data_IF_310562488224
#
_entry.id   IF_310562488224
#
_cell.length_a   1.000
_cell.length_b   1.000
_cell.length_c   1.000
_cell.angle_alpha   90.00
_cell.angle_beta   90.00
_cell.angle_gamma   90.00
#
_symmetry.space_group_name_H-M   'P 1'
#
loop_
_entity.id
_entity.type
_entity.pdbx_description
1 polymer ?
#
# COMPACT_ATOMS: atom_id res chain seq x y z
N UNK A 1 -5.00 23.48 -12.37
CA UNK A 1 -3.26 23.62 -11.95
C UNK A 1 -3.14 23.84 -10.85
N UNK A 2 -3.34 24.60 -10.07
CA UNK A 2 -3.60 24.89 -8.66
C UNK A 2 -4.09 24.19 -7.82
N UNK A 3 -5.53 24.22 -8.44
CA UNK A 3 -6.61 23.83 -7.54
C UNK A 3 -6.37 22.06 -7.39
N UNK A 4 -6.30 21.42 -8.05
CA UNK A 4 -6.21 19.85 -8.49
C UNK A 4 -4.93 19.26 -7.26
N UNK A 5 -3.68 20.29 -7.68
CA UNK A 5 -3.14 19.78 -6.69
C UNK A 5 -3.87 19.86 -5.12
N UNK A 6 -4.38 20.63 -3.99
CA UNK A 6 -4.74 21.23 -3.03
C UNK A 6 -5.96 19.96 -3.01
N UNK A 7 -6.18 19.30 -4.07
CA UNK A 7 -7.28 18.23 -4.13
C UNK A 7 -7.10 17.18 -3.68
N UNK A 8 -5.47 16.29 -4.45
CA UNK A 8 -4.91 15.08 -4.44
C UNK A 8 -4.37 15.33 -3.15
N UNK A 9 -3.87 16.29 -2.77
CA UNK A 9 -2.63 16.79 -1.22
C UNK A 9 -3.70 16.04 -0.05
N UNK A 10 -5.26 16.68 0.01
CA UNK A 10 -6.53 16.53 0.75
C UNK A 10 -6.38 14.83 0.60
N UNK A 11 -6.50 14.04 -0.24
CA UNK A 11 -7.13 13.10 -0.70
C UNK A 11 -6.09 11.66 -0.02
N UNK A 12 -4.86 12.28 -0.42
CA UNK A 12 -3.43 11.74 0.22
C UNK A 12 -3.33 11.63 2.12
N UNK A 13 -3.80 12.52 2.56
CA UNK A 13 -3.30 13.22 3.87
C UNK A 13 -4.59 11.90 4.25
N UNK A 14 -5.74 11.91 3.64
CA UNK A 14 -6.89 11.55 4.55
C UNK A 14 -6.82 9.73 4.37
N UNK A 15 -5.96 9.31 3.40
CA UNK A 15 -6.06 8.36 3.32
C UNK A 15 -4.96 7.53 3.79
N UNK A 16 -3.63 8.03 4.09
CA UNK A 16 -2.48 8.60 5.17
C UNK A 16 -3.29 8.12 6.43
N UNK A 17 -4.24 8.91 7.01
CA UNK A 17 -4.54 8.71 8.08
C UNK A 17 -5.23 7.69 8.72
N UNK A 18 -6.23 7.14 7.27
CA UNK A 18 -7.08 6.09 7.33
C UNK A 18 -6.18 4.55 7.77
N UNK A 19 -5.22 5.05 6.65
CA UNK A 19 -4.26 3.32 6.73
C UNK A 19 -3.56 3.42 8.44
N UNK A 20 -3.30 4.83 8.93
CA UNK A 20 -2.31 5.00 10.37
C UNK A 20 -3.25 4.04 11.20
N UNK A 21 -4.90 5.03 11.56
CA UNK A 21 -5.96 4.14 11.83
C UNK A 21 -6.11 2.75 11.84
N UNK A 22 -6.42 2.30 11.23
CA UNK A 22 -6.35 0.75 10.87
C UNK A 22 -5.63 0.04 11.26
N UNK A 23 -4.13 0.38 10.94
CA UNK A 23 -2.76 -0.25 11.78
C UNK A 23 -2.65 -0.69 13.32
N UNK A 24 -3.56 0.86 13.86
CA UNK A 24 -4.06 0.89 15.11
C UNK A 24 -5.35 -0.10 15.65
N UNK A 25 -5.83 -0.49 14.96
CA UNK A 25 -7.10 -1.24 14.90
C UNK A 25 -6.66 -2.72 14.47
N UNK A 26 -5.09 -2.87 14.46
CA UNK A 26 -4.63 -4.51 14.04
C UNK A 26 -4.48 -4.49 12.75
N UNK A 27 -4.75 -3.97 11.61
CA UNK A 27 -4.68 -4.15 10.35
C UNK A 27 -2.94 -4.21 9.88
N UNK A 28 -2.56 -5.34 9.31
CA UNK A 28 -1.82 -5.64 8.93
C UNK A 28 -1.03 -5.67 7.44
N UNK A 29 -2.24 -5.68 6.73
CA UNK A 29 -2.38 -5.85 5.05
C UNK A 29 -2.67 -4.63 4.79
N UNK A 30 -2.09 -4.07 3.38
CA UNK A 30 -2.29 -3.11 2.93
C UNK A 30 -2.47 -2.84 1.41
N UNK A 31 -2.68 -2.90 0.63
CA UNK A 31 -2.46 -2.30 -0.68
C UNK A 31 -3.42 -1.50 -1.10
N UNK A 32 -2.14 -0.63 -1.84
CA UNK A 32 -2.09 1.05 -2.42
C UNK A 32 -2.61 1.19 -3.49
N UNK A 33 -3.07 2.19 -4.34
CA UNK A 33 -3.11 2.16 -5.74
C UNK A 33 -2.66 4.00 -5.65
N UNK A 34 -2.04 4.75 -6.70
CA UNK A 34 -1.40 5.48 -6.92
C UNK A 34 -0.15 5.48 -6.26
N UNK A 35 1.22 6.58 -7.02
CA UNK A 35 2.68 6.89 -6.76
C UNK A 35 2.23 7.81 -5.46
N UNK A 36 1.62 9.05 -5.57
CA UNK A 36 1.24 9.97 -4.51
C UNK A 36 0.71 8.97 -3.00
N UNK A 37 -0.66 8.58 -3.08
CA UNK A 37 -1.31 7.96 -2.54
C UNK A 37 -0.01 7.02 -1.12
N UNK A 38 0.63 5.96 -2.15
CA UNK A 38 1.46 4.93 -1.67
C UNK A 38 2.36 6.10 -0.87
N UNK A 39 2.92 6.75 -0.77
CA UNK A 39 4.02 7.64 -0.34
C UNK A 39 3.42 8.41 0.89
N UNK A 40 2.46 9.02 0.66
CA UNK A 40 1.52 8.86 2.04
C UNK A 40 1.08 8.27 2.80
N UNK A 41 0.76 7.05 2.06
CA UNK A 41 0.19 6.15 3.59
C UNK A 41 1.30 5.44 3.62
N UNK A 42 2.71 5.14 3.08
CA UNK A 42 3.88 4.42 4.08
C UNK A 42 4.50 5.40 4.91
N UNK A 43 4.95 6.70 4.35
CA UNK A 43 4.97 8.16 5.82
C UNK A 43 4.20 7.59 6.81
N UNK A 44 2.40 7.67 6.71
CA UNK A 44 1.77 7.61 8.11
C UNK A 44 1.79 6.17 8.32
N UNK A 45 2.14 5.25 7.75
CA UNK A 45 2.47 4.11 8.52
C UNK A 45 3.75 3.84 9.32
N UNK A 46 4.92 5.00 9.00
CA UNK A 46 6.15 4.83 9.59
C UNK A 46 6.63 4.05 9.39
N UNK A 47 6.67 3.34 7.74
CA UNK A 47 7.55 2.45 7.63
C UNK A 47 9.13 2.96 6.77
N UNK A 48 10.24 1.95 7.23
CA UNK A 48 11.31 3.05 6.76
C UNK A 48 12.25 1.97 5.73
N UNK A 49 12.12 0.61 5.91
CA UNK A 49 12.39 -0.22 4.94
C UNK A 49 11.37 -1.48 4.80
N UNK A 50 10.83 -1.79 3.13
CA UNK A 50 10.53 -2.84 2.91
C UNK A 50 11.51 -4.04 2.25
N UNK A 51 10.85 -4.86 2.44
CA UNK A 51 12.01 -6.31 1.95
C UNK A 51 10.72 -6.57 0.79
N UNK A 52 11.01 -6.47 -0.83
CA UNK A 52 10.54 -6.82 -1.87
C UNK A 52 10.67 -8.80 -1.58
N UNK A 53 9.08 -9.16 -1.97
CA UNK A 53 9.11 -10.45 -2.10
C UNK A 53 8.38 -10.68 -3.63
N UNK A 54 7.45 -12.02 -3.40
CA UNK A 54 7.17 -12.38 -5.00
C UNK A 54 6.70 -11.22 -6.08
N UNK A 55 6.22 -11.51 -6.75
CA UNK A 55 5.87 -10.79 -7.91
C UNK A 55 4.14 -10.71 -8.01
N UNK A 56 3.23 -10.33 -7.78
CA UNK A 56 1.80 -9.74 -7.96
C UNK A 56 1.58 -9.79 -9.10
N UNK A 57 1.69 -9.11 -10.23
CA UNK A 57 1.75 -8.95 -11.55
C UNK A 57 3.03 -7.99 -12.19
N UNK A 58 2.72 -7.37 -13.61
CA UNK A 58 4.38 -6.82 -14.14
C UNK A 58 4.26 -5.63 -13.28
N UNK A 59 5.76 -5.41 -12.95
CA UNK A 59 5.80 -4.33 -11.93
C UNK A 59 5.46 -3.93 -10.62
N UNK A 60 4.63 -4.73 -9.96
CA UNK A 60 4.05 -4.63 -8.53
C UNK A 60 4.57 -5.79 -7.58
N UNK A 61 5.21 -6.19 -7.01
CA UNK A 61 5.04 -7.07 -5.60
C UNK A 61 5.06 -7.15 -4.53
N UNK A 62 4.56 -8.07 -4.05
CA UNK A 62 4.60 -8.18 -2.42
C UNK A 62 5.08 -7.36 -1.91
N UNK A 63 5.14 -7.05 -0.93
CA UNK A 63 5.96 -6.28 -0.11
C UNK A 63 5.95 -6.49 2.07
N UNK A 64 6.89 -6.13 2.60
CA UNK A 64 6.93 -7.03 3.87
C UNK A 64 8.23 -5.85 4.52
N UNK A 65 7.09 -4.69 5.51
CA UNK A 65 8.18 -3.77 6.24
C UNK A 65 9.16 -4.41 7.41
N UNK A 66 10.21 -3.75 7.82
CA UNK A 66 11.16 -4.11 8.39
C UNK A 66 11.46 -3.23 9.53
N UNK A 67 11.77 -3.53 10.62
CA UNK A 67 11.80 -3.48 11.84
C UNK A 67 11.25 -3.19 13.06
N UNK A 68 9.37 -3.53 12.68
CA UNK A 68 8.56 -3.69 13.73
C UNK A 68 8.64 -5.29 14.41
N UNK A 69 8.35 -5.29 15.56
CA UNK A 69 7.92 -6.38 16.26
C UNK A 69 7.22 -7.22 15.37
N UNK A 70 6.04 -6.86 14.78
CA UNK A 70 5.33 -7.39 13.76
C UNK A 70 4.54 -6.97 12.80
N UNK A 71 6.06 -7.30 11.71
CA UNK A 71 6.01 -6.59 10.08
C UNK A 71 4.55 -6.57 9.13
N UNK A 72 4.35 -5.33 8.66
CA UNK A 72 3.04 -5.09 8.07
C UNK A 72 3.56 -5.77 6.32
N UNK A 73 2.24 -6.14 6.04
CA UNK A 73 2.65 -6.83 4.44
C UNK A 73 1.60 -5.65 3.86
N UNK A 74 3.05 -4.91 2.79
CA UNK A 74 2.03 -3.67 1.95
C UNK A 74 2.63 -3.85 0.35
N UNK A 75 1.43 -3.76 -0.25
CA UNK A 75 1.65 -3.79 -2.10
C UNK A 75 1.12 -2.38 -2.37
N UNK A 76 2.24 -1.69 -3.23
CA UNK A 76 2.24 -0.61 -3.89
C UNK A 76 2.03 -0.63 -5.14
N UNK A 77 1.07 -0.30 -6.04
CA UNK A 77 0.85 -0.42 -7.39
C UNK A 77 0.48 0.94 -7.84
N UNK A 78 1.26 1.29 -8.90
CA UNK A 78 0.68 2.13 -9.84
C UNK A 78 -0.20 2.57 -10.04
N UNK A 79 -0.84 4.00 -10.25
CA UNK A 79 -1.95 4.09 -10.91
C UNK A 79 -2.55 2.81 -12.33
N UNK A 80 -1.56 3.64 -13.20
CA UNK A 80 -2.03 2.49 -14.59
C UNK A 80 -1.77 1.19 -14.75
N UNK A 81 -0.93 0.48 -13.60
CA UNK A 81 -0.02 -0.93 -13.58
C UNK A 81 -1.31 -2.04 -12.94
N UNK A 82 -1.31 -3.42 -13.25
CA UNK A 82 -2.00 -4.35 -12.39
C UNK A 82 -3.14 -4.72 -13.58
N UNK A 83 -3.56 -5.91 -13.93
CA UNK A 83 -4.87 -5.95 -14.68
C UNK A 83 -6.56 -5.70 -13.90
N UNK A 84 -7.12 -5.68 -14.51
CA UNK A 84 -9.19 -5.31 -13.31
C UNK A 84 -9.01 -6.66 -11.85
N UNK A 85 -8.78 -7.69 -11.80
CA UNK A 85 -8.85 -8.49 -10.93
C UNK A 85 -7.56 -8.03 -9.91
N UNK A 86 -6.38 -7.03 -10.06
CA UNK A 86 -5.38 -7.20 -9.33
C UNK A 86 -5.17 -6.90 -7.67
N UNK A 87 -6.55 -6.06 -7.10
CA UNK A 87 -6.79 -5.87 -5.75
C UNK A 87 -6.77 -7.32 -5.11
N UNK A 88 -7.65 -7.83 -5.75
CA UNK A 88 -8.05 -9.51 -5.16
C UNK A 88 -6.92 -10.61 -5.39
N UNK A 89 -6.22 -10.42 -6.02
CA UNK A 89 -5.24 -11.24 -5.86
C UNK A 89 -4.01 -10.40 -5.64
N UNK A 90 -4.04 -9.39 -4.96
CA UNK A 90 -3.08 -8.44 -4.07
C UNK A 90 -3.42 -9.35 -2.53
N UNK A 91 -4.59 -9.06 -2.14
CA UNK A 91 -5.33 -9.58 -1.08
C UNK A 91 -5.03 -11.30 -0.65
N UNK A 92 -5.27 -12.48 -1.73
CA UNK A 92 -4.93 -13.04 -1.90
C UNK A 92 -3.78 -13.63 -1.27
N UNK A 93 -2.70 -12.88 -2.47
CA UNK A 93 -1.35 -13.33 -2.19
C UNK A 93 -0.86 -12.87 -0.88
N UNK A 94 -1.17 -12.25 -0.05
CA UNK A 94 -1.06 -11.29 1.20
C UNK A 94 -1.60 -12.07 2.60
N UNK A 95 -2.52 -13.36 1.83
CA UNK A 95 -3.21 -14.46 2.80
C UNK A 95 -2.71 -15.61 2.83
N UNK A 96 -1.07 -15.42 2.08
CA UNK A 96 -0.84 -16.84 1.92
C UNK A 96 -1.57 -17.54 0.91
N UNK A 97 -1.94 -17.19 0.63
CA UNK A 97 -3.11 -18.15 -1.02
C UNK A 97 -1.56 -17.75 -1.91
N UNK A 98 -1.55 -18.69 -2.11
CA UNK A 98 -0.49 -19.36 -3.94
C UNK A 98 -1.60 -18.95 -4.51
N UNK A 99 -1.67 -18.20 -5.05
CA UNK A 99 -2.37 -17.85 -6.83
C UNK A 99 -2.65 -19.61 -7.38
#
# INVERSE_FOLDING_TARGET
RRLDQRGGALIEAALGEVAARLRARGTRRFVVAGGETSGAVIQALGLQALRIGRQIDPGVPETQSLGEAEPLAVVLKSGNFGAEDFFDKALRQLDGGAA
#
